data_IF_202158848492
#
_entry.id   IF_202158848492
#
_cell.length_a   1.000
_cell.length_b   1.000
_cell.length_c   1.000
_cell.angle_alpha   90.00
_cell.angle_beta   90.00
_cell.angle_gamma   90.00
#
_symmetry.space_group_name_H-M   'P 1'
#
loop_
_entity.id
_entity.type
_entity.pdbx_description
1 polymer ?
#
# COMPACT_ATOMS: atom_id res chain seq x y z
N UNK A 1 -17.05 -1.50 -6.51
CA UNK A 1 -17.44 -1.77 -4.49
C UNK A 1 -15.78 -1.32 -3.86
N UNK A 2 -16.26 -1.40 -2.70
CA UNK A 2 -15.06 -0.83 -1.70
C UNK A 2 -14.38 -2.59 -0.94
N UNK A 3 -13.15 -1.86 -0.57
CA UNK A 3 -12.35 -3.18 0.16
C UNK A 3 -11.61 -2.16 1.46
N UNK A 4 -12.67 -2.64 2.55
CA UNK A 4 -11.96 -2.26 3.71
C UNK A 4 -10.88 -2.82 4.72
N UNK A 5 -9.81 -2.75 4.93
CA UNK A 5 -8.53 -3.54 5.33
C UNK A 5 -7.85 -2.15 6.13
N UNK A 6 -7.70 -2.64 7.55
CA UNK A 6 -6.80 -1.57 8.19
C UNK A 6 -4.89 -2.20 8.07
N UNK A 7 -4.91 -0.90 7.91
CA UNK A 7 -2.99 -0.63 7.75
C UNK A 7 -2.63 -0.99 9.53
N UNK A 8 -1.11 -1.30 9.15
CA UNK A 8 -0.66 -1.38 10.90
C UNK A 8 -0.29 -0.19 10.90
N UNK A 9 -0.59 0.18 12.15
CA UNK A 9 -0.24 1.52 13.10
C UNK A 9 0.82 1.82 13.63
N UNK A 10 2.06 2.15 12.49
CA UNK A 10 3.15 2.06 12.93
C UNK A 10 3.77 2.95 13.87
N UNK A 11 2.46 4.14 13.90
CA UNK A 11 2.99 5.34 14.90
C UNK A 11 2.79 4.63 16.31
N UNK A 12 1.13 4.19 16.60
CA UNK A 12 1.22 3.46 17.71
C UNK A 12 2.07 2.21 17.93
N UNK A 13 2.66 0.93 16.95
CA UNK A 13 3.54 0.08 17.72
C UNK A 13 5.13 1.06 18.04
N UNK A 14 5.72 2.16 17.30
CA UNK A 14 6.61 2.15 17.44
C UNK A 14 6.97 3.36 18.89
N UNK A 15 5.33 3.57 19.72
CA UNK A 15 5.66 4.38 20.46
C UNK A 15 5.10 3.23 21.63
N UNK A 16 4.56 1.65 21.72
CA UNK A 16 4.01 1.36 22.77
C UNK A 16 4.83 -0.07 23.14
N UNK A 17 4.69 -0.66 21.68
CA UNK A 17 5.99 -1.52 21.53
C UNK A 17 6.69 -1.68 20.19
N UNK A 18 8.10 -1.21 20.76
CA UNK A 18 9.28 -0.64 19.37
C UNK A 18 9.77 -1.94 19.25
N UNK A 19 9.89 -3.29 20.12
CA UNK A 19 10.08 -4.29 19.86
C UNK A 19 9.59 -4.59 18.73
N UNK A 20 8.28 -4.74 18.14
CA UNK A 20 7.34 -5.02 16.72
C UNK A 20 7.41 -4.30 16.08
N UNK A 21 8.17 -3.25 15.74
CA UNK A 21 8.72 -2.35 14.88
C UNK A 21 8.70 -2.74 13.58
N UNK A 22 9.74 -3.87 13.56
CA UNK A 22 10.38 -4.79 12.86
C UNK A 22 9.49 -5.27 11.93
N UNK A 23 8.16 -6.02 12.36
CA UNK A 23 7.26 -6.62 11.95
C UNK A 23 6.07 -5.92 10.88
N UNK A 24 6.41 -4.56 11.17
CA UNK A 24 5.45 -3.72 10.37
C UNK A 24 5.54 -3.83 8.48
N UNK A 25 6.90 -3.96 8.01
CA UNK A 25 6.68 -4.36 6.82
C UNK A 25 6.17 -5.89 6.07
N UNK A 26 6.54 -6.73 7.08
CA UNK A 26 5.93 -7.79 6.39
C UNK A 26 4.01 -8.00 7.13
N UNK A 27 3.58 -6.97 7.75
CA UNK A 27 2.11 -6.57 7.92
C UNK A 27 1.79 -5.73 6.91
N UNK A 28 2.25 -4.87 6.45
CA UNK A 28 1.68 -4.03 4.87
C UNK A 28 2.04 -5.33 3.86
N UNK A 29 2.55 -6.15 3.56
CA UNK A 29 2.65 -6.41 2.38
C UNK A 29 1.50 -8.24 2.54
N UNK A 30 1.72 -8.82 3.76
CA UNK A 30 0.82 -9.94 3.94
C UNK A 30 -0.74 -9.13 3.42
N UNK A 31 -1.08 -7.82 4.24
CA UNK A 31 -2.60 -7.32 3.86
C UNK A 31 -2.78 -6.81 2.17
N UNK A 32 -1.82 -6.15 2.13
CA UNK A 32 -1.78 -5.72 0.53
C UNK A 32 -2.37 -6.88 -0.58
N UNK A 33 -1.69 -8.10 -0.11
CA UNK A 33 -1.50 -9.10 -0.88
C UNK A 33 -2.82 -10.12 -0.69
N UNK A 34 -3.68 -9.85 0.45
CA UNK A 34 -5.04 -10.21 0.94
C UNK A 34 -6.62 -9.35 -0.27
N UNK A 35 -6.00 -8.18 0.14
CA UNK A 35 -6.82 -6.88 -0.99
C UNK A 35 -6.58 -7.10 -2.28
N UNK A 36 -5.64 -7.45 -2.70
CA UNK A 36 -5.80 -8.03 -4.03
C UNK A 36 -6.32 -8.88 -4.13
N UNK A 37 -6.35 -9.99 -3.54
CA UNK A 37 -6.82 -11.48 -3.79
C UNK A 37 -8.40 -11.28 -3.55
N UNK A 38 -8.59 -10.90 -2.74
CA UNK A 38 -9.91 -9.99 -2.65
C UNK A 38 -10.78 -9.39 -3.98
N UNK A 39 -9.94 -8.52 -4.43
CA UNK A 39 -9.96 -8.06 -5.45
C UNK A 39 -10.53 -8.60 -6.57
N UNK A 40 -9.32 -9.40 -6.84
CA UNK A 40 -9.09 -10.39 -8.09
C UNK A 40 -9.90 -11.58 -8.26
N UNK A 41 -10.60 -11.96 -6.91
CA UNK A 41 -11.60 -12.87 -6.82
C UNK A 41 -12.75 -12.63 -7.02
N UNK A 42 -13.07 -11.50 -6.65
CA UNK A 42 -14.39 -10.80 -7.05
C UNK A 42 -14.74 -10.36 -8.27
N UNK A 43 -13.59 -10.21 -9.01
CA UNK A 43 -13.52 -10.22 -10.58
C UNK A 43 -12.88 -8.58 -10.74
N UNK A 44 -12.59 -8.09 -10.06
CA UNK A 44 -12.82 -6.19 -10.19
C UNK A 44 -11.01 -6.89 -11.17
N UNK A 45 -11.23 -5.77 -12.25
CA UNK A 45 -10.26 -5.96 -12.83
C UNK A 45 -9.36 -4.32 -12.92
N UNK A 46 -10.00 -3.31 -12.39
CA UNK A 46 -9.64 -2.08 -12.07
C UNK A 46 -9.76 -1.54 -10.70
N UNK A 47 -8.37 -1.00 -10.16
CA UNK A 47 -8.11 -0.83 -8.78
C UNK A 47 -8.18 0.73 -8.70
N UNK A 48 -8.55 1.67 -7.67
CA UNK A 48 -8.16 2.60 -7.04
C UNK A 48 -7.57 2.23 -5.51
N UNK A 49 -5.77 2.65 -5.71
CA UNK A 49 -5.38 2.14 -4.29
C UNK A 49 -5.07 4.00 -3.85
N UNK A 50 -3.84 3.61 -2.75
CA UNK A 50 -3.75 4.36 -2.35
C UNK A 50 -2.56 5.02 -1.36
N UNK A 51 -2.31 5.89 -0.39
CA UNK A 51 -1.11 6.20 0.91
C UNK A 51 -1.50 5.54 1.78
N UNK A 52 -2.00 3.86 1.89
CA UNK A 52 -2.69 3.53 2.58
C UNK A 52 -1.77 3.41 4.43
N UNK A 53 -1.94 3.80 4.99
CA UNK A 53 -1.61 3.76 6.47
C UNK A 53 -0.10 5.16 6.68
N UNK A 54 -0.25 5.83 5.28
CA UNK A 54 0.84 7.16 5.53
C UNK A 54 0.58 8.24 6.25
N UNK A 55 -1.01 7.96 6.73
CA UNK A 55 -1.07 9.44 7.52
C UNK A 55 -1.40 9.30 8.86
N UNK A 56 -2.20 9.33 9.73
CA UNK A 56 -1.95 9.16 10.88
C UNK A 56 -1.97 7.60 11.64
N UNK A 57 -1.58 6.59 10.64
CA UNK A 57 -0.84 5.90 11.38
C UNK A 57 0.49 5.08 10.92
N UNK A 58 1.04 6.58 10.48
CA UNK A 58 2.35 6.50 9.73
C UNK A 58 3.53 6.01 9.36
N UNK A 59 2.91 5.10 8.43
CA UNK A 59 3.70 4.35 7.64
C UNK A 59 4.45 4.85 6.84
N UNK A 60 6.07 4.43 6.50
CA UNK A 60 6.49 4.77 5.26
C UNK A 60 5.85 4.77 4.30
N UNK A 61 6.05 6.15 3.16
CA UNK A 61 5.27 5.53 1.26
C UNK A 61 5.67 4.67 0.99
N UNK A 62 7.37 4.93 0.98
CA UNK A 62 7.83 3.94 0.31
C UNK A 62 7.95 2.15 0.43
N UNK A 63 7.89 2.15 1.97
CA UNK A 63 7.12 1.01 2.29
C UNK A 63 6.37 0.86 1.84
N UNK A 64 4.96 1.29 1.80
CA UNK A 64 4.12 0.81 1.33
C UNK A 64 3.66 0.89 -0.13
N UNK A 65 4.15 1.82 -0.87
CA UNK A 65 4.51 1.47 -2.43
C UNK A 65 4.87 0.25 -3.06
N UNK A 66 6.18 0.10 -2.48
CA UNK A 66 7.30 -0.85 -2.35
C UNK A 66 6.07 -2.43 -2.43
N UNK A 67 5.47 -2.76 -0.87
CA UNK A 67 4.55 -3.44 -0.99
C UNK A 67 3.53 -3.80 -1.60
N UNK A 68 2.93 -3.20 -2.73
CA UNK A 68 1.90 -3.01 -3.66
C UNK A 68 2.53 -3.31 -4.79
N UNK A 69 4.12 -2.51 -5.05
CA UNK A 69 5.08 -3.04 -6.18
C UNK A 69 5.56 -4.19 -6.40
N UNK A 70 5.50 -5.12 -5.32
CA UNK A 70 6.25 -6.37 -5.43
C UNK A 70 4.72 -7.43 -6.05
N UNK A 71 3.65 -6.70 -5.58
CA UNK A 71 2.78 -7.65 -5.79
C UNK A 71 2.07 -7.36 -6.92
N UNK A 72 2.29 -6.25 -7.50
CA UNK A 72 1.84 -6.03 -8.94
C UNK A 72 2.53 -5.71 -9.85
N UNK A 73 3.76 -5.47 -9.62
CA UNK A 73 4.83 -5.53 -10.89
C UNK A 73 5.20 -7.12 -11.34
N UNK A 74 5.87 -6.70 -12.57
CA UNK A 74 6.63 -8.50 -12.89
C UNK A 74 7.80 -8.85 -12.29
N UNK A 75 6.74 -10.38 -12.62
CA UNK A 75 7.20 -11.78 -11.80
C UNK A 75 5.92 -11.79 -10.32
N UNK A 76 5.24 -10.11 -9.68
CA UNK A 76 4.81 -10.31 -8.55
C UNK A 76 3.56 -11.47 -8.93
N UNK A 77 2.67 -11.51 -8.05
CA UNK A 77 1.79 -13.03 -7.78
C UNK A 77 0.61 -12.10 -8.57
N UNK A 78 0.24 -11.05 -8.61
CA UNK A 78 -0.85 -10.15 -9.67
C UNK A 78 -0.14 -9.33 -10.79
N UNK A 79 1.05 -9.42 -10.98
CA UNK A 79 1.46 -9.09 -12.01
C UNK A 79 1.00 -9.10 -14.07
N UNK A 80 0.69 -8.57 -14.12
CA UNK A 80 -0.65 -8.10 -15.53
C UNK A 80 -1.88 -9.21 -15.18
N UNK A 81 -2.47 -8.98 -14.10
CA UNK A 81 -3.59 -9.06 -13.26
C UNK A 81 -4.46 -8.35 -14.01
N UNK A 82 -4.30 -6.88 -13.34
CA UNK A 82 -5.55 -5.87 -13.07
C UNK A 82 -5.19 -4.77 -14.60
N UNK A 83 -6.23 -4.36 -15.31
CA UNK A 83 -6.12 -3.79 -16.69
C UNK A 83 -5.81 -2.50 -15.85
N UNK A 84 -6.13 -1.91 -14.74
CA UNK A 84 -5.34 -0.61 -14.20
C UNK A 84 -5.72 -0.64 -12.89
N UNK A 85 -4.51 -0.20 -12.55
CA UNK A 85 -4.36 0.36 -11.04
C UNK A 85 -4.08 1.82 -11.34
N UNK A 86 -4.62 2.30 -10.22
CA UNK A 86 -4.48 4.04 -10.19
C UNK A 86 -4.18 4.46 -8.77
N UNK A 87 -3.23 4.84 -8.12
CA UNK A 87 -2.97 5.40 -6.55
C UNK A 87 -3.23 7.11 -6.80
N UNK A 88 -4.77 6.85 -6.08
CA UNK A 88 -5.40 8.09 -5.65
C UNK A 88 -4.86 8.50 -4.41
N UNK A 89 -3.95 9.79 -4.56
CA UNK A 89 -2.81 10.51 -3.47
C UNK A 89 -3.18 11.99 -3.29
N UNK A 90 -4.27 12.42 -2.88
CA UNK A 90 -4.85 13.65 -2.33
C UNK A 90 -4.16 14.16 -0.92
N UNK A 91 -2.85 15.23 -2.15
CA UNK A 91 -1.94 15.97 -1.02
C UNK A 91 -2.47 17.40 -1.73
N UNK A 92 -2.14 18.43 -1.04
CA UNK A 92 -2.48 20.37 -1.73
C UNK A 92 -1.30 20.57 -1.63
N UNK A 93 -0.12 19.89 -1.19
CA UNK A 93 1.41 20.23 -0.94
C UNK A 93 1.74 19.85 -2.52
N UNK A 94 2.01 21.08 -3.32
CA UNK A 94 2.62 20.51 -4.78
C UNK A 94 4.20 19.20 -4.54
N UNK A 95 5.04 19.62 -3.33
CA UNK A 95 6.23 19.10 -2.91
C UNK A 95 5.69 17.79 -2.06
N UNK A 96 4.42 16.80 -2.37
CA UNK A 96 4.16 15.81 -1.68
C UNK A 96 5.32 14.81 -1.72
N UNK A 97 5.87 14.29 -0.24
CA UNK A 97 6.76 13.59 -0.45
C UNK A 97 5.97 12.19 -0.51
N UNK A 98 4.54 11.95 0.05
CA UNK A 98 3.97 10.97 -0.34
C UNK A 98 3.53 10.70 -1.95
N UNK A 99 3.68 11.62 -2.57
CA UNK A 99 3.35 11.34 -3.94
C UNK A 99 4.65 11.20 -4.82
N UNK A 100 5.90 11.81 -4.23
CA UNK A 100 6.87 11.46 -4.72
C UNK A 100 7.52 10.56 -4.75
N UNK A 101 6.83 9.91 -3.23
CA UNK A 101 7.56 8.39 -3.50
C UNK A 101 6.54 7.24 -3.84
N UNK A 102 5.61 7.41 -4.02
CA UNK A 102 4.78 6.74 -5.08
C UNK A 102 5.32 6.69 -6.52
N UNK A 103 5.48 8.03 -7.28
CA UNK A 103 5.77 8.22 -8.18
C UNK A 103 7.32 7.38 -8.78
N UNK A 104 8.05 7.87 -7.75
CA UNK A 104 9.17 7.23 -7.64
C UNK A 104 9.28 5.44 -7.74
N UNK A 105 8.68 5.00 -6.85
CA UNK A 105 8.46 3.54 -6.95
C UNK A 105 7.90 2.95 -8.21
N UNK A 106 6.81 3.80 -8.69
CA UNK A 106 6.21 3.36 -10.27
C UNK A 106 6.29 4.13 -11.52
N UNK A 107 7.77 4.42 -11.36
CA UNK A 107 8.53 5.08 -12.70
C UNK A 107 8.98 4.18 -13.46
#
# INVERSE_FOLDING_TARGET
GFLTSPAPNAGVIRRQTPEDAHRVPAALASRAERVLEVAAVQGYRRLVLGAWGCGVFQNAPEAVAEAFRALIGEGGRFGGHFEQIVFGILDRNPDSAVRAAFTRTFA
#
